data_IF_851955260709
#
_entry.id   IF_851955260709
#
_cell.length_a   1.000
_cell.length_b   1.000
_cell.length_c   1.000
_cell.angle_alpha   90.00
_cell.angle_beta   90.00
_cell.angle_gamma   90.00
#
_symmetry.space_group_name_H-M   'P 1'
#
loop_
_entity.id
_entity.type
_entity.pdbx_description
1 polymer ?
#
# COMPACT_ATOMS: atom_id res chain seq x y z
N UNK A 1 -21.17 13.97 5.33
CA UNK A 1 -21.53 14.76 4.86
C UNK A 1 -21.41 15.04 2.87
N UNK A 2 -22.75 15.18 2.79
CA UNK A 2 -22.34 15.45 0.94
C UNK A 2 -21.60 16.52 1.18
N UNK A 3 -20.76 17.06 0.86
CA UNK A 3 -20.17 18.41 -0.09
C UNK A 3 -20.54 18.57 -1.53
N UNK A 4 -21.11 19.30 -1.69
CA UNK A 4 -21.34 20.03 -3.30
C UNK A 4 -20.46 21.12 -3.20
N UNK A 5 -19.18 20.68 -3.81
CA UNK A 5 -18.06 21.43 -4.36
C UNK A 5 -18.39 21.84 -5.83
N UNK A 6 -18.05 23.34 -5.59
CA UNK A 6 -18.33 24.56 -7.26
C UNK A 6 -17.32 23.76 -8.34
N UNK A 7 -17.57 23.72 -9.37
CA UNK A 7 -16.65 23.04 -10.25
C UNK A 7 -15.81 24.12 -10.49
N UNK A 8 -15.77 25.44 -10.31
CA UNK A 8 -14.43 26.07 -10.42
C UNK A 8 -13.53 25.86 -9.07
N UNK A 9 -14.10 25.95 -8.09
CA UNK A 9 -13.03 25.60 -7.50
C UNK A 9 -12.27 24.03 -7.49
N UNK A 10 -13.15 23.14 -8.00
CA UNK A 10 -12.14 21.62 -8.50
C UNK A 10 -11.40 22.18 -9.89
N UNK A 11 -11.53 22.97 -10.54
CA UNK A 11 -10.76 23.20 -11.99
C UNK A 11 -9.78 23.90 -11.83
N UNK A 12 -9.60 24.76 -10.48
CA UNK A 12 -8.80 25.78 -10.14
C UNK A 12 -7.50 24.50 -9.12
N UNK A 13 -8.35 23.55 -8.04
CA UNK A 13 -7.52 22.44 -7.47
C UNK A 13 -6.50 21.71 -8.51
N UNK A 14 -6.87 21.14 -9.57
CA UNK A 14 -6.43 20.28 -10.89
C UNK A 14 -5.39 21.38 -11.51
N UNK A 15 -5.61 23.20 -11.85
CA UNK A 15 -4.71 23.72 -12.64
C UNK A 15 -3.72 23.65 -11.59
N UNK A 16 -3.77 24.08 -9.81
CA UNK A 16 -2.50 23.92 -9.30
C UNK A 16 -1.93 22.77 -8.95
N UNK A 17 -2.44 21.27 -8.62
CA UNK A 17 -1.83 20.95 -9.05
C UNK A 17 -1.01 20.01 -9.96
N UNK A 18 -1.60 19.98 -11.74
CA UNK A 18 -1.09 20.16 -12.65
C UNK A 18 0.30 21.30 -12.90
N UNK A 19 0.32 22.29 -12.17
CA UNK A 19 1.20 23.34 -12.45
C UNK A 19 2.71 22.93 -11.18
N UNK A 20 2.64 21.73 -10.63
CA UNK A 20 3.10 21.67 -8.96
C UNK A 20 3.45 22.12 -7.81
N UNK A 21 1.81 22.89 -8.07
CA UNK A 21 1.58 23.43 -6.62
C UNK A 21 1.49 22.38 -5.21
N UNK A 22 2.27 21.63 -4.07
CA UNK A 22 2.43 20.47 -3.57
C UNK A 22 0.97 20.64 -2.86
N UNK A 23 0.14 19.29 -2.50
CA UNK A 23 -0.89 19.40 -1.75
C UNK A 23 -1.43 19.97 -0.37
N UNK A 24 0.02 20.02 -0.27
CA UNK A 24 -0.10 21.19 1.29
C UNK A 24 0.03 22.66 0.89
N UNK A 25 0.56 23.17 0.11
CA UNK A 25 0.76 24.60 0.30
C UNK A 25 -0.73 24.96 -0.81
N UNK A 26 -1.82 23.94 -1.51
CA UNK A 26 -3.05 24.30 -1.93
C UNK A 26 -3.81 23.95 -0.90
N UNK A 27 -3.83 23.40 0.22
CA UNK A 27 -4.53 22.79 1.52
C UNK A 27 -4.05 24.48 2.66
N UNK A 28 -3.37 24.73 2.40
CA UNK A 28 -2.57 26.48 3.41
C UNK A 28 -3.52 27.17 2.67
N UNK A 29 -3.57 27.54 1.05
CA UNK A 29 -4.26 28.30 0.53
C UNK A 29 -5.60 28.51 0.87
N UNK A 30 -6.40 27.66 0.78
CA UNK A 30 -8.04 26.69 1.34
C UNK A 30 -8.40 27.34 2.66
N UNK A 31 -7.30 26.88 3.61
CA UNK A 31 -7.72 27.78 5.24
C UNK A 31 -7.85 28.66 4.87
N UNK A 32 -6.83 29.50 4.19
CA UNK A 32 -6.25 30.81 4.36
C UNK A 32 -7.80 31.69 4.08
N UNK A 33 -8.64 30.94 3.24
CA UNK A 33 -9.64 31.41 2.73
C UNK A 33 -10.86 31.00 3.78
N UNK A 34 -10.41 30.58 4.79
CA UNK A 34 -11.40 30.28 5.96
C UNK A 34 -12.26 29.03 5.77
N UNK A 35 -11.83 27.94 4.70
CA UNK A 35 -11.92 26.93 4.30
C UNK A 35 -11.56 25.97 5.62
N UNK A 36 -12.13 25.05 6.08
CA UNK A 36 -11.50 24.40 7.53
C UNK A 36 -11.12 23.42 6.78
N UNK A 37 -9.99 23.33 8.02
CA UNK A 37 -8.79 22.63 7.35
C UNK A 37 -8.88 21.06 6.70
N UNK A 38 -9.98 20.35 7.92
CA UNK A 38 -10.06 19.33 7.46
C UNK A 38 -11.29 18.94 5.73
N UNK A 39 -11.60 20.12 5.58
CA UNK A 39 -12.33 19.92 4.18
C UNK A 39 -11.23 20.60 3.16
N UNK A 40 -10.35 21.43 3.55
CA UNK A 40 -9.62 21.44 2.89
C UNK A 40 -8.86 20.20 2.13
N UNK A 41 -8.14 19.55 3.47
CA UNK A 41 -7.61 18.46 3.20
C UNK A 41 -8.00 17.49 2.41
N UNK A 42 -9.22 17.08 2.84
CA UNK A 42 -10.17 15.77 1.99
C UNK A 42 -10.17 16.48 0.47
N UNK A 43 -10.26 17.75 0.41
CA UNK A 43 -10.76 18.37 -1.59
C UNK A 43 -9.36 18.07 -1.79
N UNK A 44 -8.35 18.80 -1.68
CA UNK A 44 -6.84 18.33 -2.15
C UNK A 44 -6.81 17.10 -2.16
N UNK A 45 -6.70 16.58 -1.36
CA UNK A 45 -6.14 14.99 -0.91
C UNK A 45 -6.70 14.34 -2.26
N UNK A 46 -8.50 14.48 -2.79
CA UNK A 46 -9.23 13.86 -3.72
C UNK A 46 -8.81 13.99 -4.80
N UNK A 47 -8.74 15.57 -5.00
CA UNK A 47 -8.22 16.01 -6.49
C UNK A 47 -7.35 15.45 -6.98
N UNK A 48 -6.28 15.69 -5.52
CA UNK A 48 -4.60 15.22 -6.13
C UNK A 48 -4.53 13.91 -6.46
N UNK A 49 -5.31 12.70 -5.47
CA UNK A 49 -5.54 11.49 -5.92
C UNK A 49 -5.94 11.42 -7.40
N UNK A 50 -7.18 11.70 -7.81
CA UNK A 50 -7.33 11.96 -9.53
C UNK A 50 -6.97 11.88 -10.21
N UNK A 51 -6.04 13.43 -10.02
CA UNK A 51 -5.03 13.80 -11.38
C UNK A 51 -4.09 13.09 -11.62
N UNK A 52 -3.50 12.57 -10.08
CA UNK A 52 -2.06 11.03 -10.55
C UNK A 52 -2.94 10.58 -10.93
N UNK A 53 -4.29 9.88 -10.44
CA UNK A 53 -4.75 8.42 -11.76
C UNK A 53 -4.83 8.96 -12.59
N UNK A 54 -4.97 9.93 -13.42
CA UNK A 54 -5.37 10.65 -15.00
C UNK A 54 -6.65 10.37 -14.77
N UNK A 55 -7.85 9.93 -14.12
CA UNK A 55 -9.03 10.49 -14.23
C UNK A 55 -9.57 11.56 -13.47
N UNK A 56 -10.26 11.80 -14.41
CA UNK A 56 -11.66 13.09 -14.31
C UNK A 56 -11.87 13.38 -13.13
N UNK A 57 -12.10 14.29 -12.12
CA UNK A 57 -12.66 14.12 -10.67
C UNK A 57 -13.79 14.36 -10.77
N UNK A 58 -14.77 13.02 -10.32
CA UNK A 58 -16.11 13.03 -9.87
C UNK A 58 -16.70 14.34 -10.11
N UNK A 59 -18.04 14.58 -10.90
CA UNK A 59 -18.91 16.10 -11.00
C UNK A 59 -19.58 16.23 -9.27
N UNK A 60 -19.27 17.07 -8.71
CA UNK A 60 -19.89 17.90 -8.02
C UNK A 60 -20.19 17.19 -6.72
N UNK A 61 -19.65 16.16 -6.54
CA UNK A 61 -20.39 15.06 -5.48
C UNK A 61 -19.09 14.25 -4.51
N UNK A 62 -18.76 14.72 -3.35
CA UNK A 62 -17.42 14.36 -2.22
C UNK A 62 -18.64 13.32 -1.42
N UNK A 63 -18.71 12.39 -1.31
CA UNK A 63 -18.99 11.91 -0.05
C UNK A 63 -18.24 12.03 1.18
N UNK A 64 -17.87 12.78 1.97
CA UNK A 64 -17.28 12.46 3.28
C UNK A 64 -17.86 11.80 3.99
N UNK A 65 -17.85 10.86 5.08
CA UNK A 65 -18.23 10.17 5.87
C UNK A 65 -18.75 11.37 6.94
N UNK A 66 -20.41 11.04 7.38
CA UNK A 66 -20.44 12.30 8.56
C UNK A 66 -20.09 11.31 9.97
N UNK A 67 -19.23 10.97 10.77
CA UNK A 67 -19.01 10.38 11.50
C UNK A 67 -18.34 11.53 12.35
N UNK A 68 -19.27 12.52 13.56
CA UNK A 68 -18.40 12.63 14.52
C UNK A 68 -17.22 12.14 15.15
N UNK A 69 -16.35 12.20 14.53
CA UNK A 69 -15.11 12.09 14.66
C UNK A 69 -14.07 13.06 14.15
N UNK A 70 -13.76 14.30 14.85
CA UNK A 70 -13.10 14.93 14.40
C UNK A 70 -11.73 14.39 13.85
N UNK A 71 -11.55 13.09 12.51
CA UNK A 71 -10.36 11.98 12.38
C UNK A 71 -9.15 12.66 13.17
N UNK A 72 -8.86 12.47 15.26
CA UNK A 72 -7.69 12.67 15.39
C UNK A 72 -6.92 12.50 14.36
N UNK A 73 -5.43 13.42 14.93
CA UNK A 73 -4.34 13.04 13.59
C UNK A 73 -3.81 12.24 13.72
N UNK A 74 -3.58 11.20 12.89
CA UNK A 74 -2.87 9.34 12.95
C UNK A 74 -1.89 9.46 14.20
N UNK A 75 -2.26 8.52 15.48
CA UNK A 75 -1.22 9.08 16.57
C UNK A 75 -0.21 7.84 15.86
N UNK A 76 0.91 7.98 15.85
CA UNK A 76 1.81 6.87 15.63
C UNK A 76 2.50 6.39 16.40
N UNK A 77 2.25 5.25 16.12
CA UNK A 77 2.65 3.70 16.91
C UNK A 77 4.58 3.27 16.46
N UNK A 78 4.83 2.48 17.81
CA UNK A 78 6.29 2.14 17.64
C UNK A 78 6.50 1.10 16.47
N UNK A 79 6.88 1.11 15.50
CA UNK A 79 7.50 -0.44 14.64
C UNK A 79 7.34 -1.33 15.09
N UNK A 80 6.55 -2.43 14.73
CA UNK A 80 6.61 -3.79 15.08
C UNK A 80 8.02 -4.59 14.67
N UNK A 81 8.76 -3.92 14.19
CA UNK A 81 10.22 -4.22 13.80
C UNK A 81 11.13 -3.85 15.37
N UNK A 82 11.89 -4.95 15.85
CA UNK A 82 12.89 -4.74 16.96
C UNK A 82 13.88 -3.33 16.22
N UNK A 83 14.49 -2.84 17.37
CA UNK A 83 15.30 -1.50 17.27
C UNK A 83 16.77 -2.04 17.08
N UNK A 84 16.82 -3.06 17.43
CA UNK A 84 18.43 -3.62 16.41
C UNK A 84 18.75 -3.30 15.04
N UNK A 85 20.08 -3.43 14.94
CA UNK A 85 20.26 -3.00 13.42
C UNK A 85 20.51 -4.22 12.47
N UNK A 86 20.52 -5.30 13.22
CA UNK A 86 20.65 -6.68 12.80
C UNK A 86 18.78 -7.62 13.73
N UNK A 87 18.19 -8.02 13.04
CA UNK A 87 17.14 -8.71 13.75
C UNK A 87 17.53 -10.36 13.07
N UNK A 88 17.00 -11.04 14.12
CA UNK A 88 16.85 -12.30 14.19
C UNK A 88 15.42 -13.42 13.76
N UNK A 89 15.82 -13.35 12.63
CA UNK A 89 14.14 -14.10 11.60
C UNK A 89 14.26 -15.85 11.93
N UNK A 90 14.98 -15.93 12.68
CA UNK A 90 15.38 -17.26 12.87
C UNK A 90 16.23 -17.84 12.49
N UNK A 91 15.81 -17.99 10.68
CA UNK A 91 16.32 -19.06 10.07
C UNK A 91 17.39 -17.87 9.51
N UNK A 92 17.41 -16.76 9.82
CA UNK A 92 18.04 -15.74 8.94
C UNK A 92 18.77 -14.43 9.83
N UNK A 93 19.66 -14.04 9.87
CA UNK A 93 19.78 -12.69 10.43
C UNK A 93 19.27 -11.76 9.16
N UNK A 94 18.74 -10.29 9.58
CA UNK A 94 18.04 -9.15 8.81
C UNK A 94 18.66 -8.51 9.21
N UNK A 95 19.14 -7.32 8.26
CA UNK A 95 19.91 -6.05 8.49
C UNK A 95 18.79 -4.93 7.96
N UNK A 96 18.85 -4.13 9.24
CA UNK A 96 18.22 -2.53 9.28
C UNK A 96 19.12 -1.76 8.06
N UNK A 97 19.04 -1.70 7.10
CA UNK A 97 19.28 -0.52 6.68
C UNK A 97 19.30 0.99 6.53
N UNK A 98 18.16 1.27 6.54
CA UNK A 98 17.87 2.27 7.40
C UNK A 98 16.19 2.54 7.51
N UNK A 99 15.93 3.65 8.19
CA UNK A 99 14.28 3.75 9.09
C UNK A 99 13.88 5.03 8.30
N UNK A 100 12.77 5.47 8.12
CA UNK A 100 11.94 7.08 8.45
C UNK A 100 10.92 6.55 9.54
N UNK A 101 10.80 7.59 9.97
CA UNK A 101 9.68 7.93 11.64
C UNK A 101 8.84 7.87 10.86
N UNK A 102 8.05 8.96 9.67
CA UNK A 102 6.94 9.34 9.08
C UNK A 102 7.39 9.40 7.43
N UNK A 103 6.44 8.20 7.07
CA UNK A 103 5.95 7.78 7.67
C UNK A 103 6.49 6.54 8.00
N UNK A 104 6.40 5.55 9.17
CA UNK A 104 6.64 4.71 10.11
C UNK A 104 7.64 3.32 8.81
N UNK A 105 8.71 3.14 8.15
CA UNK A 105 9.19 2.40 7.86
C UNK A 105 10.46 1.84 7.73
N UNK A 106 10.78 0.61 7.16
CA UNK A 106 12.60 0.15 7.44
C UNK A 106 12.57 -0.29 5.50
N UNK A 107 13.75 0.00 5.36
CA UNK A 107 14.55 -0.89 4.40
C UNK A 107 15.36 -2.09 5.06
N UNK A 108 14.87 -3.49 4.83
CA UNK A 108 15.52 -4.43 5.44
C UNK A 108 16.30 -5.50 4.16
N UNK A 109 17.75 -5.69 4.31
CA UNK A 109 18.44 -6.16 3.80
C UNK A 109 19.20 -7.72 4.22
N UNK A 110 19.02 -8.57 3.51
CA UNK A 110 18.97 -9.86 3.76
C UNK A 110 17.77 -10.47 4.14
N UNK A 111 16.91 -10.18 3.98
CA UNK A 111 15.42 -10.91 3.86
C UNK A 111 15.28 -12.69 3.37
N UNK A 112 15.76 -12.63 2.12
CA UNK A 112 15.96 -13.55 1.27
C UNK A 112 17.30 -13.58 0.54
N UNK A 113 17.22 -14.68 0.59
CA UNK A 113 18.85 -15.42 -0.12
C UNK A 113 18.13 -15.07 -2.16
N UNK A 114 19.31 -15.72 -2.88
CA UNK A 114 19.23 -15.83 -4.03
C UNK A 114 18.16 -16.60 -4.58
N UNK A 115 18.09 -17.57 -4.36
CA UNK A 115 17.62 -19.57 -4.02
C UNK A 115 15.90 -18.63 -3.61
N UNK A 116 15.89 -18.04 -2.53
CA UNK A 116 14.60 -18.13 -2.50
C UNK A 116 13.49 -16.88 -3.10
N UNK A 117 14.31 -16.10 -3.97
CA UNK A 117 14.20 -14.98 -4.51
C UNK A 117 13.64 -16.05 -5.89
N UNK A 118 14.47 -16.35 -6.36
CA UNK A 118 14.21 -17.22 -7.75
C UNK A 118 13.16 -18.55 -7.41
N UNK A 119 13.30 -19.54 -6.35
CA UNK A 119 12.14 -20.02 -6.34
C UNK A 119 10.79 -19.65 -6.29
N UNK A 120 10.25 -18.10 -5.83
CA UNK A 120 9.21 -17.57 -5.62
C UNK A 120 8.68 -16.98 -7.16
N UNK A 121 9.50 -16.23 -7.88
CA UNK A 121 9.90 -16.16 -9.60
C UNK A 121 9.10 -17.48 -10.12
N UNK A 122 9.85 -19.13 -10.03
CA UNK A 122 9.46 -20.22 -10.52
C UNK A 122 8.17 -20.48 -10.13
N UNK A 123 7.82 -19.98 -9.22
CA UNK A 123 6.14 -20.71 -8.46
C UNK A 123 4.94 -19.66 -8.95
N UNK A 124 5.58 -18.38 -9.18
CA UNK A 124 4.56 -17.19 -9.57
C UNK A 124 4.55 -17.14 -10.92
N UNK A 125 5.63 -17.44 -11.94
CA UNK A 125 5.77 -17.46 -13.33
C UNK A 125 4.46 -17.84 -14.27
N UNK A 126 4.41 -19.34 -13.58
CA UNK A 126 3.32 -20.05 -14.80
C UNK A 126 1.82 -19.25 -14.21
N UNK A 127 1.90 -19.18 -13.52
CA UNK A 127 0.29 -18.62 -12.67
C UNK A 127 -0.48 -17.12 -13.15
N UNK A 128 0.84 -16.54 -13.53
CA UNK A 128 0.15 -14.88 -13.86
C UNK A 128 -0.75 -14.57 -14.18
N UNK A 129 -1.32 -13.80 -13.50
CA UNK A 129 -2.52 -13.27 -14.52
C UNK A 129 -2.31 -12.08 -14.61
N UNK A 130 -3.15 -11.03 -15.40
CA UNK A 130 -3.08 -9.65 -15.31
C UNK A 130 -4.21 -9.41 -13.61
N UNK A 131 -3.22 -8.28 -13.21
CA UNK A 131 -3.73 -7.88 -12.05
C UNK A 131 -5.15 -7.01 -12.26
N UNK A 132 -6.53 -7.17 -12.07
CA UNK A 132 -7.34 -6.86 -12.22
C UNK A 132 -8.19 -5.86 -11.46
N UNK A 133 -8.50 -4.45 -11.69
CA UNK A 133 -8.33 -3.41 -10.28
C UNK A 133 -10.03 -3.39 -10.51
N UNK A 134 -11.16 -2.94 -9.24
CA UNK A 134 -12.46 -2.88 -9.44
C UNK A 134 -12.49 -1.32 -10.13
N UNK A 135 -13.05 -1.49 -11.57
CA UNK A 135 -13.11 0.34 -11.86
C UNK A 135 -14.05 1.00 -10.90
N UNK A 136 -13.72 2.13 -10.23
CA UNK A 136 -14.64 2.83 -9.10
C UNK A 136 -15.43 3.85 -10.33
N UNK A 137 -16.20 3.73 -11.40
CA UNK A 137 -17.26 4.10 -12.03
C UNK A 137 -18.31 3.18 -12.19
N UNK A 138 -17.57 1.67 -12.38
CA UNK A 138 -18.64 0.59 -13.11
C UNK A 138 -18.77 -0.39 -12.17
N UNK A 139 -17.87 -0.22 -11.24
CA UNK A 139 -18.04 -1.42 -10.19
C UNK A 139 -17.27 -2.87 -10.91
N UNK A 140 -16.79 -3.05 -11.78
CA UNK A 140 -16.58 -3.87 -12.75
C UNK A 140 -15.00 -4.39 -12.52
N UNK A 141 -14.43 -5.19 -12.79
CA UNK A 141 -13.33 -6.05 -12.39
C UNK A 141 -12.71 -5.25 -14.03
N UNK A 142 -11.61 -4.27 -14.28
CA UNK A 142 -10.64 -3.69 -15.40
C UNK A 142 -9.54 -4.17 -15.51
N UNK A 143 -9.10 -4.52 -16.55
CA UNK A 143 -7.66 -4.34 -16.31
C UNK A 143 -7.12 -3.22 -16.65
N UNK A 144 -6.46 -1.94 -15.76
CA UNK A 144 -6.66 -0.58 -15.63
C UNK A 144 -4.57 -1.21 -16.46
N UNK A 145 -4.53 -0.41 -17.25
CA UNK A 145 -3.40 0.18 -18.80
C UNK A 145 -2.50 0.47 -18.32
N UNK A 146 -2.61 1.19 -16.99
CA UNK A 146 -1.41 1.89 -16.66
C UNK A 146 -0.95 1.09 -15.47
N UNK A 147 -1.35 0.32 -14.67
CA UNK A 147 -0.94 -0.97 -13.72
C UNK A 147 -0.15 -2.27 -14.65
N UNK A 148 -0.61 -2.30 -15.49
CA UNK A 148 0.11 -3.80 -16.31
C UNK A 148 0.84 -4.49 -15.93
N UNK A 149 0.18 -5.43 -15.19
CA UNK A 149 1.10 -6.09 -14.01
C UNK A 149 0.36 -7.52 -13.74
N UNK A 150 0.83 -8.53 -14.03
CA UNK A 150 0.62 -9.74 -13.62
C UNK A 150 0.91 -10.05 -12.42
N UNK A 151 0.22 -10.60 -11.64
CA UNK A 151 0.12 -11.16 -10.52
C UNK A 151 -0.89 -12.93 -9.07
N UNK A 152 -0.07 -13.49 -8.80
CA UNK A 152 -0.86 -14.90 -8.53
C UNK A 152 -0.44 -14.90 -6.51
N UNK A 153 -1.74 -15.10 -6.07
CA UNK A 153 -1.60 -14.85 -4.45
C UNK A 153 -1.39 -16.62 -4.35
N UNK A 154 -0.84 -16.70 -3.04
CA UNK A 154 -0.06 -18.20 -2.57
C UNK A 154 -1.15 -18.17 -0.94
N UNK A 155 -1.80 -19.30 -0.77
CA UNK A 155 -2.21 -19.60 0.10
C UNK A 155 -1.24 -19.66 1.83
N UNK A 156 -2.28 -19.34 2.76
CA UNK A 156 -0.64 -19.30 3.95
C UNK A 156 -0.01 -20.98 4.04
N UNK A 157 1.51 -20.67 4.13
CA UNK A 157 2.21 -21.99 4.54
C UNK A 157 1.93 -22.94 2.84
N UNK A 158 1.82 -22.87 2.29
CA UNK A 158 1.18 -23.21 0.53
C UNK A 158 2.52 -24.53 0.07
N UNK A 159 3.76 -23.87 -0.05
CA UNK A 159 4.61 -24.50 0.11
C UNK A 159 5.79 -24.55 1.39
N UNK A 160 6.91 -25.26 1.42
CA UNK A 160 7.47 -24.89 2.80
C UNK A 160 9.08 -24.01 2.76
N UNK A 161 8.64 -23.25 1.25
CA UNK A 161 9.54 -21.91 1.62
C UNK A 161 8.50 -20.63 1.89
N UNK A 162 7.23 -20.92 1.10
CA UNK A 162 6.00 -20.05 1.95
C UNK A 162 5.83 -19.70 3.44
N UNK A 163 5.89 -21.13 4.17
CA UNK A 163 5.81 -21.05 4.90
C UNK A 163 7.23 -20.69 6.08
N UNK A 164 8.09 -20.91 5.55
CA UNK A 164 9.57 -20.21 5.96
C UNK A 164 9.40 -18.71 6.48
N UNK A 165 9.65 -17.87 4.98
CA UNK A 165 9.09 -17.05 5.07
C UNK A 165 8.18 -16.43 6.15
N UNK A 166 6.86 -16.73 6.01
CA UNK A 166 5.93 -16.37 6.93
C UNK A 166 6.50 -16.39 8.50
N UNK A 167 7.17 -17.32 8.50
CA UNK A 167 7.66 -17.60 9.84
C UNK A 167 8.59 -16.95 10.27
N UNK A 168 9.37 -16.11 9.20
CA UNK A 168 10.60 -14.83 9.38
C UNK A 168 9.64 -13.85 9.67
N UNK A 169 8.80 -13.82 9.24
CA UNK A 169 7.60 -12.44 8.66
C UNK A 169 7.51 -12.18 10.30
N UNK A 170 6.79 -13.61 11.00
CA UNK A 170 6.00 -13.76 12.24
C UNK A 170 7.07 -13.04 13.27
N UNK A 171 8.18 -13.99 13.42
CA UNK A 171 9.52 -13.40 14.04
C UNK A 171 10.15 -11.88 14.18
N UNK A 172 9.93 -11.54 12.75
CA UNK A 172 10.47 -9.87 12.45
C UNK A 172 9.35 -8.80 13.36
N UNK A 173 8.17 -8.85 13.38
CA UNK A 173 7.31 -8.41 13.51
C UNK A 173 6.24 -8.82 14.81
N UNK A 174 7.02 -9.77 15.01
CA UNK A 174 5.33 -10.41 16.18
C UNK A 174 4.18 -10.36 15.92
N UNK A 175 3.73 -10.40 14.76
CA UNK A 175 2.55 -10.84 13.96
C UNK A 175 2.67 -11.70 13.41
N UNK A 176 1.50 -12.75 13.77
CA UNK A 176 1.37 -14.52 13.42
C UNK A 176 1.11 -14.50 12.46
N UNK A 177 1.65 -15.67 11.54
CA UNK A 177 1.87 -15.94 10.58
C UNK A 177 0.19 -15.75 9.44
N UNK A 178 -0.74 -16.45 10.61
CA UNK A 178 -2.23 -16.38 9.51
C UNK A 178 -2.74 -15.06 10.40
N UNK A 179 -1.88 -13.80 10.40
CA UNK A 179 -2.90 -12.22 10.81
C UNK A 179 -2.61 -11.92 9.10
N UNK A 180 -1.25 -12.61 8.51
CA UNK A 180 -1.18 -11.94 7.06
C UNK A 180 -2.37 -12.27 5.93
N UNK A 181 -2.52 -12.08 4.88
CA UNK A 181 -2.92 -12.41 3.62
C UNK A 181 -1.68 -13.45 3.02
N UNK A 182 -2.30 -14.01 2.30
CA UNK A 182 -1.59 -14.97 1.18
C UNK A 182 -0.93 -13.99 0.83
N UNK A 183 0.76 -14.74 0.46
CA UNK A 183 1.82 -14.06 -0.35
C UNK A 183 1.34 -13.59 -1.94
N UNK A 184 1.37 -12.49 -2.25
CA UNK A 184 1.21 -11.84 -3.66
C UNK A 184 2.85 -12.02 -4.31
N UNK A 185 3.01 -12.49 -5.49
CA UNK A 185 3.65 -12.15 -6.08
C UNK A 185 3.24 -11.75 -7.21
N UNK A 186 4.30 -10.62 -8.00
CA UNK A 186 3.76 -9.66 -8.66
C UNK A 186 5.25 -9.60 -9.76
N UNK A 187 4.91 -8.67 -11.47
CA UNK A 187 5.66 -8.69 -11.92
C UNK A 187 5.54 -7.50 -12.83
N UNK A 188 5.94 -6.47 -13.12
CA UNK A 188 6.05 -5.21 -13.99
C UNK A 188 7.14 -5.62 -14.80
N UNK A 189 6.60 -5.26 -16.26
CA UNK A 189 7.22 -5.25 -17.61
C UNK A 189 7.35 -3.86 -17.55
N UNK A 190 8.76 -3.62 -18.42
CA UNK A 190 8.78 -2.28 -18.88
C UNK A 190 8.18 -0.86 -19.41
N UNK A 191 7.57 0.28 -18.68
CA UNK A 191 5.99 0.75 -18.68
C UNK A 191 5.05 0.70 -17.69
N UNK A 192 5.48 -0.56 -17.34
CA UNK A 192 4.45 -0.95 -16.21
C UNK A 192 4.38 0.08 -15.00
N UNK A 193 3.41 0.47 -14.14
CA UNK A 193 4.04 1.34 -12.87
C UNK A 193 2.71 0.69 -12.03
N UNK A 194 2.52 1.58 -10.50
CA UNK A 194 1.94 1.08 -9.89
C UNK A 194 0.97 3.01 -8.97
N UNK A 195 0.05 3.01 -9.53
CA UNK A 195 -0.65 5.00 -9.27
C UNK A 195 -0.34 4.79 -7.39
N UNK A 196 -0.23 6.46 -7.63
CA UNK A 196 -0.49 6.15 -5.85
C UNK A 196 -2.25 5.92 -5.35
N UNK A 197 -1.60 5.19 -4.28
CA UNK A 197 -2.73 4.76 -3.24
C UNK A 197 -2.04 4.00 -2.11
N UNK A 198 -3.12 3.39 -1.39
CA UNK A 198 -2.44 2.94 0.02
C UNK A 198 -2.82 2.05 0.44
N UNK A 199 -2.29 1.09 1.19
CA UNK A 199 -2.52 -0.64 1.49
C UNK A 199 -3.43 -1.00 1.77
N UNK A 200 -3.88 -0.12 3.30
CA UNK A 200 -5.35 -0.04 4.19
C UNK A 200 -6.73 0.03 3.10
N UNK A 201 -7.17 -0.80 3.66
CA UNK A 201 -8.40 -0.89 3.20
C UNK A 201 -9.60 0.45 2.70
N UNK A 202 -10.22 0.81 1.89
CA UNK A 202 -11.41 1.84 2.12
C UNK A 202 -12.61 0.99 2.49
N UNK A 203 -13.20 1.54 3.87
CA UNK A 203 -14.71 1.42 4.35
C UNK A 203 -15.72 1.48 3.26
N UNK A 204 -15.63 2.72 2.38
CA UNK A 204 -16.67 2.66 0.99
C UNK A 204 -17.10 1.38 0.47
N UNK A 205 -15.81 0.83 0.13
CA UNK A 205 -16.04 -0.31 -0.84
C UNK A 205 -16.62 -1.71 -0.42
N UNK A 206 -17.64 -2.28 -0.52
CA UNK A 206 -18.53 -3.34 0.32
C UNK A 206 -17.43 -4.61 0.23
N UNK A 207 -16.42 -4.49 -0.37
CA UNK A 207 -16.14 -6.33 0.13
C UNK A 207 -14.46 -5.43 1.05
N UNK A 208 -13.95 -4.42 1.17
CA UNK A 208 -13.33 -4.21 1.80
C UNK A 208 -13.88 -4.15 3.48
N UNK A 209 -15.09 -3.53 3.17
CA UNK A 209 -15.74 -3.70 4.75
C UNK A 209 -16.43 -5.20 5.45
N UNK A 210 -16.63 -5.65 3.94
CA UNK A 210 -16.31 -7.11 5.01
C UNK A 210 -15.26 -7.54 4.81
N UNK A 211 -14.35 -7.47 4.07
CA UNK A 211 -12.98 -7.94 5.00
C UNK A 211 -12.43 -7.49 6.19
N UNK A 212 -12.47 -6.32 6.06
CA UNK A 212 -12.30 -5.32 7.63
C UNK A 212 -12.92 -6.20 8.95
N UNK A 213 -14.32 -6.52 8.83
CA UNK A 213 -15.29 -7.02 9.53
C UNK A 213 -14.61 -8.39 9.81
N UNK A 214 -14.63 -9.13 9.41
CA UNK A 214 -14.12 -10.84 8.75
C UNK A 214 -12.32 -10.66 9.77
N UNK A 215 -11.58 -9.63 9.20
CA UNK A 215 -10.04 -9.74 9.58
C UNK A 215 -9.47 -8.50 10.38
N UNK A 216 -10.03 -7.66 10.64
CA UNK A 216 -10.08 -6.30 10.97
C UNK A 216 -9.09 -5.25 9.31
N UNK A 217 -8.99 -3.78 9.81
CA UNK A 217 -8.20 -3.18 8.73
C UNK A 217 -6.61 -3.73 8.54
N UNK A 218 -6.10 -3.98 7.31
CA UNK A 218 -4.59 -4.01 7.23
C UNK A 218 -3.40 -2.80 7.88
N UNK A 219 -2.84 -3.23 8.43
CA UNK A 219 -1.79 -2.45 9.63
C UNK A 219 -0.41 -2.23 9.06
N UNK A 220 -0.11 -3.48 8.31
CA UNK A 220 1.50 -3.15 8.08
C UNK A 220 1.57 -4.10 6.43
N UNK A 221 2.45 -3.45 5.68
CA UNK A 221 3.15 -3.92 4.29
C UNK A 221 4.26 -4.71 4.44
N UNK A 222 4.88 -6.13 4.04
CA UNK A 222 6.07 -5.97 3.67
C UNK A 222 6.05 -6.44 1.72
N UNK A 223 6.82 -5.40 1.41
CA UNK A 223 7.59 -5.62 -0.16
C UNK A 223 8.82 -6.11 -0.39
N UNK A 224 8.80 -7.14 -0.72
CA UNK A 224 9.90 -8.17 -0.83
C UNK A 224 10.55 -8.35 -2.67
N UNK A 225 11.82 -7.77 -2.56
CA UNK A 225 12.15 -7.32 -3.92
C UNK A 225 12.84 -8.75 -4.38
N UNK A 226 12.61 -9.18 -5.73
CA UNK A 226 12.78 -10.83 -5.96
C UNK A 226 13.85 -10.90 -7.15
N UNK A 227 14.44 -9.93 -7.17
CA UNK A 227 14.95 -9.00 -8.69
C UNK A 227 15.92 -7.93 -8.51
N UNK A 228 17.00 -7.29 -8.73
CA UNK A 228 17.16 -6.09 -9.23
C UNK A 228 16.74 -5.99 -10.53
N UNK A 229 16.78 -4.54 -10.91
CA UNK A 229 15.84 -3.58 -11.98
C UNK A 229 16.44 -2.75 -12.63
N UNK A 230 17.06 -2.70 -13.58
CA UNK A 230 17.84 -2.35 -14.63
C UNK A 230 17.63 -0.66 -13.88
N UNK A 231 16.73 -0.33 -14.56
CA UNK A 231 16.11 1.18 -14.28
C UNK A 231 15.09 1.80 -14.31
N UNK A 232 14.99 2.31 -13.05
CA UNK A 232 13.28 3.04 -12.35
C UNK A 232 12.40 2.03 -11.84
N UNK A 233 11.76 2.09 -11.53
CA UNK A 233 10.14 0.68 -10.58
C UNK A 233 10.86 1.00 -8.92
N UNK A 234 10.64 2.03 -8.59
CA UNK A 234 11.26 2.53 -7.68
C UNK A 234 9.57 2.35 -6.66
N UNK A 235 9.68 2.22 -5.25
CA UNK A 235 8.52 1.84 -4.41
C UNK A 235 8.78 3.76 -3.76
N UNK A 236 7.96 4.53 -4.17
CA UNK A 236 7.75 5.76 -3.62
C UNK A 236 6.79 6.02 -2.74
N UNK A 237 7.15 7.18 -1.60
CA UNK A 237 6.14 7.46 -0.77
C UNK A 237 6.03 9.19 -0.85
N UNK A 238 4.64 9.34 -1.58
CA UNK A 238 4.03 10.69 -1.87
C UNK A 238 4.56 11.68 -1.10
N UNK A 239 4.09 11.27 0.14
CA UNK A 239 4.28 12.56 0.84
C UNK A 239 5.52 13.37 1.68
N UNK A 240 6.47 12.45 1.82
CA UNK A 240 8.08 12.57 2.20
C UNK A 240 8.84 12.40 0.89
N UNK A 241 8.64 11.77 0.22
CA UNK A 241 8.97 11.98 -1.16
C UNK A 241 10.45 10.71 -1.29
N UNK A 242 9.99 10.14 -0.22
CA UNK A 242 11.27 8.83 -0.08
C UNK A 242 10.95 7.93 -1.26
N UNK A 243 12.08 7.55 -1.36
CA UNK A 243 12.24 6.40 -2.66
C UNK A 243 12.80 5.11 -2.20
N UNK A 244 12.36 4.28 -2.83
CA UNK A 244 13.19 2.66 -2.00
C UNK A 244 13.35 2.22 -3.40
N UNK A 245 14.74 2.08 -3.49
CA UNK A 245 15.28 0.88 -5.02
C UNK A 245 15.11 -0.46 -5.02
N UNK A 246 14.86 -0.96 -5.70
CA UNK A 246 14.40 -2.32 -5.98
C UNK A 246 15.94 -3.34 -5.39
N UNK A 247 16.14 -4.14 -4.78
CA UNK A 247 17.23 -4.86 -4.46
C UNK A 247 17.41 -6.28 -4.21
N UNK A 248 17.59 -6.92 -4.76
CA UNK A 248 17.57 -8.24 -4.66
C UNK A 248 17.36 -9.20 -3.59
N UNK A 249 16.65 -9.54 -2.76
CA UNK A 249 16.67 -10.41 -1.72
C UNK A 249 16.44 -9.31 -0.72
N UNK A 250 16.28 -7.57 -1.01
CA UNK A 250 15.92 -6.93 -0.16
C UNK A 250 14.36 -6.55 0.51
N UNK A 251 13.79 -6.13 1.83
CA UNK A 251 12.50 -5.90 1.45
C UNK A 251 12.20 -4.22 2.13
N UNK A 252 10.76 -3.59 1.85
CA UNK A 252 10.66 -2.51 2.50
C UNK A 252 9.31 -3.36 3.20
N UNK A 253 9.44 -2.73 4.93
CA UNK A 253 8.40 -2.68 5.61
C UNK A 253 8.21 -1.34 6.11
N UNK A 254 6.79 -1.47 5.95
CA UNK A 254 6.01 -0.18 6.48
C UNK A 254 5.28 -0.25 7.37
N UNK A 255 4.29 0.88 7.88
CA UNK A 255 3.01 0.44 8.72
C UNK A 255 2.45 1.56 8.76
N UNK A 256 0.91 1.28 8.88
CA UNK A 256 0.32 2.51 8.83
C UNK A 256 -1.42 2.49 9.65
N UNK A 257 -1.41 1.37 10.29
CA UNK A 257 -2.49 0.78 11.34
C UNK A 257 -2.22 0.94 12.82
N UNK A 258 -2.73 1.32 13.52
CA UNK A 258 -2.85 1.98 14.93
C UNK A 258 -3.69 0.87 16.11
N UNK A 259 -3.80 0.64 17.05
CA UNK A 259 -4.71 0.04 17.82
C UNK A 259 -5.46 0.87 17.91
N UNK A 260 -5.83 2.39 18.05
CA UNK A 260 -7.16 3.07 18.08
C UNK A 260 -7.83 2.96 16.48
N UNK A 261 -7.34 1.75 15.54
CA UNK A 261 -8.21 1.49 14.22
C UNK A 261 -7.83 2.88 13.41
N UNK A 262 -6.80 3.67 13.65
CA UNK A 262 -6.67 4.54 12.76
C UNK A 262 -5.73 4.16 11.57
N UNK A 263 -5.55 5.21 10.35
CA UNK A 263 -4.71 4.41 9.32
C UNK A 263 -3.81 5.99 8.78
N UNK A 264 -2.52 5.90 8.54
CA UNK A 264 -1.63 6.96 8.35
C UNK A 264 -1.81 7.18 6.81
N UNK A 265 -1.85 8.47 6.60
CA UNK A 265 -2.61 9.30 5.43
C UNK A 265 -0.85 9.42 4.76
N UNK A 266 0.36 9.14 5.35
CA UNK A 266 1.36 9.65 5.33
C UNK A 266 1.99 8.24 4.70
N UNK A 267 1.37 7.14 4.57
CA UNK A 267 1.80 6.22 3.67
C UNK A 267 1.23 5.79 2.26
N UNK A 268 0.89 6.98 1.89
CA UNK A 268 0.33 6.89 0.54
C UNK A 268 1.39 6.62 -0.37
N UNK A 269 1.24 5.48 -1.11
CA UNK A 269 2.43 4.53 -2.04
C UNK A 269 2.56 4.71 -3.26
N UNK A 270 3.50 4.75 -4.43
CA UNK A 270 3.05 4.43 -5.61
C UNK A 270 4.71 3.62 -5.96
N UNK A 271 4.07 2.51 -7.00
CA UNK A 271 5.66 2.05 -7.95
C UNK A 271 5.47 2.73 -9.26
N UNK A 272 6.74 3.48 -9.60
CA UNK A 272 7.74 4.40 -10.12
C UNK A 272 7.36 3.13 -11.51
N UNK A 273 7.10 3.31 -12.76
CA UNK A 273 7.71 3.23 -13.90
C UNK A 273 8.62 1.99 -13.85
N UNK A 274 8.81 1.06 -14.66
CA UNK A 274 10.17 0.19 -15.00
C UNK A 274 10.20 0.55 -15.96
N UNK A 275 11.56 1.47 -16.08
CA UNK A 275 12.06 1.89 -17.38
C UNK A 275 12.76 0.75 -18.37
N UNK A 276 13.55 0.07 -17.41
CA UNK A 276 14.62 -1.21 -18.29
C UNK A 276 14.53 -2.47 -17.38
N UNK A 277 14.83 -3.32 -17.87
CA UNK A 277 14.40 -4.62 -17.30
C UNK A 277 13.22 -5.14 -16.97
N UNK A 278 12.95 -5.83 -15.88
CA UNK A 278 11.70 -5.94 -15.12
C UNK A 278 11.88 -5.87 -13.76
N UNK A 279 10.65 -5.84 -13.25
CA UNK A 279 10.45 -6.37 -11.82
C UNK A 279 9.22 -6.81 -10.98
N UNK A 280 9.95 -8.00 -10.20
CA UNK A 280 9.22 -8.64 -9.50
C UNK A 280 9.39 -8.32 -7.65
N UNK A 281 7.93 -8.59 -7.00
CA UNK A 281 8.33 -8.42 -5.73
C UNK A 281 6.90 -9.35 -5.84
N UNK A 282 7.19 -9.76 -3.97
CA UNK A 282 6.52 -10.78 -2.98
C UNK A 282 5.82 -9.41 -1.75
N UNK A 283 4.78 -9.65 -2.22
CA UNK A 283 3.97 -8.65 -0.99
C UNK A 283 2.98 -9.48 0.12
N UNK A 284 3.50 -9.03 1.38
CA UNK A 284 2.97 -9.94 2.33
C UNK A 284 2.24 -8.37 3.17
N UNK A 285 0.62 -8.49 3.15
CA UNK A 285 -0.25 -7.59 3.79
C UNK A 285 -0.86 -8.33 5.30
N UNK A 286 -0.33 -7.39 6.28
CA UNK A 286 -0.52 -7.79 7.91
C UNK A 286 -1.95 -7.13 8.26
N UNK A 287 -2.48 -8.15 9.23
CA UNK A 287 -3.63 -7.93 9.64
C UNK A 287 -3.58 -7.58 11.91
N UNK A 288 -3.99 -7.09 12.46
CA UNK A 288 -4.50 -7.31 13.56
C UNK A 288 -4.65 -8.52 14.15
N UNK A 289 -5.08 -9.25 13.78
CA UNK A 289 -6.19 -10.73 14.08
C UNK A 289 -6.06 -11.54 12.59
N UNK A 290 -6.42 -12.94 13.01
CA UNK A 290 -6.32 -13.65 11.79
C UNK A 290 -6.97 -13.21 10.39
N UNK A 291 -5.93 -13.38 9.86
CA UNK A 291 -7.25 -13.22 8.22
C UNK A 291 -7.86 -14.55 7.53
N UNK A 292 -9.09 -13.84 7.18
CA UNK A 292 -10.17 -14.76 6.55
C UNK A 292 -10.57 -14.21 5.27
N UNK A 293 -9.92 -15.15 4.23
CA UNK A 293 -9.92 -15.30 2.70
C UNK A 293 -11.74 -15.03 3.04
N UNK A 294 -12.61 -14.68 1.49
CA UNK A 294 -14.03 -14.41 1.16
C UNK A 294 -14.05 -15.84 1.06
N UNK A 295 -15.39 -16.18 0.89
CA UNK A 295 -15.97 -17.40 0.53
C UNK A 295 -15.27 -18.73 2.02
N UNK A 296 -14.10 -18.61 2.44
CA UNK A 296 -14.02 -19.75 3.52
C UNK A 296 -15.19 -18.99 4.82
N UNK A 297 -16.30 -19.98 4.43
CA UNK A 297 -17.04 -20.38 5.81
C UNK A 297 -16.21 -20.29 7.41
N UNK A 298 -16.72 -18.91 7.90
CA UNK A 298 -15.65 -18.92 9.29
C UNK A 298 -16.52 -20.19 10.11
N UNK A 299 -15.75 -21.11 10.71
CA UNK A 299 -16.03 -21.89 11.66
C UNK A 299 -16.20 -20.80 13.12
N UNK A 300 -17.52 -20.68 13.18
CA UNK A 300 -18.42 -20.12 14.44
C UNK A 300 -17.52 -20.89 15.47
N UNK A 301 -16.89 -20.32 16.49
CA UNK A 301 -16.79 -20.62 17.77
C UNK A 301 -17.77 -21.16 18.33
#
# INVERSE_FOLDING_TARGET
>A
MLVNFPADVRNWLIAELTRGTSAQAISAQLQAQNVPAQLADALVSTVAHAVAAGAPPAAGRLEIDDAPFAALPYQPEPSHLGTAPILDGGDRRVEVLARLERPTLALLGNLLDDDECAELIAFGAPRLEPVRVVDPESGKDVIDALRNSEGVFFHLAQTPLIARIETRIERLTGIPAENGEGIQVLRYRPGAQHTPHFDFLSSAIEDNRQSIERSGQRIATLIMYLNNVDSGGETLFIESGFSVLPRKGNALYFQYGNRLGQTDPASAHAGRPVVAGEKWIATKWLHPRRFIASGTAAARP
#
